data_IF_327172248396
#
_entry.id   IF_327172248396
#
_cell.length_a   1.000
_cell.length_b   1.000
_cell.length_c   1.000
_cell.angle_alpha   90.00
_cell.angle_beta   90.00
_cell.angle_gamma   90.00
#
_symmetry.space_group_name_H-M   'P 1'
#
loop_
_entity.id
_entity.type
_entity.pdbx_description
1 polymer ?
#
# COMPACT_ATOMS: atom_id res chain seq x y z
N UNK A 1 3.81 4.46 44.48
CA UNK A 1 2.99 4.36 43.79
C UNK A 1 3.17 3.33 42.55
N UNK A 2 2.59 2.09 42.79
CA UNK A 2 2.82 0.77 42.35
C UNK A 2 2.37 0.87 40.50
N UNK A 3 3.69 0.23 39.64
CA UNK A 3 3.18 0.73 38.20
C UNK A 3 2.34 -0.83 38.17
N UNK A 4 1.46 -0.31 36.90
CA UNK A 4 0.50 -1.21 36.73
C UNK A 4 1.21 -2.12 35.49
N UNK A 5 1.70 -3.06 35.43
CA UNK A 5 1.75 -4.44 34.46
C UNK A 5 0.76 -4.93 33.70
N UNK A 6 0.83 -4.61 32.75
CA UNK A 6 0.23 -5.17 31.86
C UNK A 6 0.29 -6.60 31.46
N UNK A 7 -0.23 -7.83 31.12
CA UNK A 7 0.03 -8.68 31.60
C UNK A 7 -0.02 -9.62 29.67
N UNK A 8 1.75 -9.30 29.11
CA UNK A 8 1.95 -9.87 28.17
C UNK A 8 1.71 -11.34 27.96
N UNK A 9 0.24 -11.25 26.75
CA UNK A 9 -0.22 -12.54 26.88
C UNK A 9 0.37 -13.47 25.18
N UNK A 10 1.44 -13.94 25.90
CA UNK A 10 2.41 -14.72 24.68
C UNK A 10 1.87 -15.48 24.58
N UNK A 11 1.26 -15.68 23.37
CA UNK A 11 0.35 -16.48 22.49
C UNK A 11 1.35 -17.85 21.76
N UNK A 12 1.45 -18.78 23.03
CA UNK A 12 2.52 -20.21 22.97
C UNK A 12 2.09 -20.42 20.60
N UNK A 13 3.25 -20.03 20.09
CA UNK A 13 3.27 -20.72 18.66
C UNK A 13 3.03 -22.45 18.76
N UNK A 14 1.29 -23.09 18.14
CA UNK A 14 1.75 -24.57 17.98
C UNK A 14 2.02 -24.71 16.76
N UNK A 15 3.24 -25.75 16.97
CA UNK A 15 3.61 -26.63 15.68
C UNK A 15 2.24 -27.56 15.40
N UNK A 16 1.91 -27.43 13.48
CA UNK A 16 1.04 -28.07 13.20
C UNK A 16 0.91 -27.70 11.61
N UNK A 17 1.08 -27.85 10.88
CA UNK A 17 0.95 -27.46 9.59
C UNK A 17 -0.66 -26.93 9.16
N UNK A 18 -0.68 -25.65 8.60
CA UNK A 18 -1.42 -25.02 8.67
C UNK A 18 -2.44 -25.06 7.14
N UNK A 19 -3.53 -25.15 7.17
CA UNK A 19 -4.45 -25.00 6.33
C UNK A 19 -4.69 -23.91 6.54
N UNK A 20 -4.67 -23.05 5.54
CA UNK A 20 -5.39 -21.50 6.02
C UNK A 20 -6.33 -21.35 5.24
N UNK A 21 -7.24 -20.70 6.23
CA UNK A 21 -8.91 -21.12 6.12
C UNK A 21 -8.97 -19.49 5.47
N UNK A 22 -9.60 -19.16 3.98
CA UNK A 22 -9.52 -18.31 3.19
C UNK A 22 -10.35 -17.15 3.46
N UNK A 23 -10.85 -16.78 4.82
CA UNK A 23 -11.76 -15.83 5.45
C UNK A 23 -11.84 -14.74 5.90
N UNK A 24 -10.10 -14.45 6.32
CA UNK A 24 -9.36 -13.40 6.80
C UNK A 24 -10.09 -12.25 5.82
N UNK A 25 -10.15 -11.22 6.74
CA UNK A 25 -10.56 -9.67 6.28
C UNK A 25 -9.44 -8.95 7.00
N UNK A 26 -9.52 -7.74 6.11
CA UNK A 26 -8.95 -6.49 6.67
C UNK A 26 -9.22 -5.57 6.82
N UNK A 27 -9.22 -4.66 8.02
CA UNK A 27 -9.93 -3.50 8.06
C UNK A 27 -8.39 -2.47 7.55
N UNK A 28 -7.71 -2.46 7.82
CA UNK A 28 -6.67 -1.52 6.56
C UNK A 28 -6.17 -2.61 5.49
N UNK A 29 -5.75 -1.98 4.24
CA UNK A 29 -5.26 -2.22 3.44
C UNK A 29 -4.03 -1.14 2.98
N UNK A 30 -2.86 -1.60 2.76
CA UNK A 30 -2.01 -0.82 2.20
C UNK A 30 -0.78 -1.10 0.74
N UNK A 31 -0.97 -0.34 -0.11
CA UNK A 31 -0.72 -1.37 -1.29
C UNK A 31 0.24 0.07 -2.18
N UNK A 32 1.34 -0.76 -2.58
CA UNK A 32 2.64 -0.06 -3.52
C UNK A 32 2.75 -0.78 -4.76
N UNK A 33 1.25 -0.47 -6.28
CA UNK A 33 1.24 -1.35 -7.36
C UNK A 33 2.15 -0.76 -7.94
N UNK A 34 2.72 -1.79 -8.52
CA UNK A 34 4.05 -1.79 -9.91
C UNK A 34 3.72 -1.35 -11.06
N UNK A 35 3.16 0.00 -11.05
CA UNK A 35 2.43 0.45 -12.22
C UNK A 35 3.54 0.47 -13.35
N UNK A 36 2.98 0.00 -14.49
CA UNK A 36 3.40 0.11 -15.82
C UNK A 36 3.47 1.46 -16.71
N UNK A 37 4.30 2.24 -16.63
CA UNK A 37 3.94 3.42 -17.73
C UNK A 37 4.09 3.25 -19.03
N UNK A 38 3.14 3.70 -19.30
CA UNK A 38 2.55 4.04 -21.34
C UNK A 38 4.02 4.55 -22.14
N UNK A 39 4.67 4.92 -21.71
CA UNK A 39 5.65 6.08 -22.02
C UNK A 39 7.07 4.89 -22.05
N UNK A 40 7.47 3.95 -23.19
CA UNK A 40 8.28 3.24 -23.81
C UNK A 40 10.24 4.29 -23.99
N UNK A 41 9.89 5.44 -23.60
CA UNK A 41 11.01 6.61 -24.19
C UNK A 41 11.38 7.48 -22.83
N UNK A 42 12.07 7.45 -21.94
CA UNK A 42 12.64 8.17 -21.02
C UNK A 42 13.74 7.25 -20.48
N UNK A 43 14.97 8.10 -21.57
CA UNK A 43 16.18 7.86 -21.10
C UNK A 43 16.61 7.97 -19.64
N UNK A 44 16.54 6.19 -18.81
CA UNK A 44 16.38 6.49 -17.32
C UNK A 44 15.79 5.02 -17.19
N UNK A 45 14.70 4.62 -18.13
CA UNK A 45 13.80 3.56 -17.77
C UNK A 45 14.27 2.24 -17.00
N UNK A 46 13.81 2.19 -15.45
CA UNK A 46 14.12 1.37 -14.85
C UNK A 46 12.84 -0.13 -15.77
N UNK A 47 13.10 -0.31 -17.07
CA UNK A 47 12.38 -1.73 -17.91
C UNK A 47 13.21 -2.86 -17.47
N UNK A 48 14.76 -2.93 -16.95
CA UNK A 48 15.17 -3.69 -17.23
C UNK A 48 15.73 -4.82 -15.17
N UNK A 49 14.61 -4.33 -13.98
CA UNK A 49 14.72 -5.13 -13.11
C UNK A 49 13.27 -5.68 -12.49
N UNK A 50 12.47 -4.84 -12.94
CA UNK A 50 11.31 -5.20 -12.26
C UNK A 50 9.76 -5.44 -13.18
N UNK A 51 8.83 -6.54 -12.12
CA UNK A 51 7.83 -6.97 -13.36
C UNK A 51 6.69 -5.78 -12.89
N UNK A 52 6.31 -5.04 -13.66
CA UNK A 52 5.37 -3.99 -13.95
C UNK A 52 4.07 -4.40 -14.15
N UNK A 53 3.18 -4.27 -13.58
CA UNK A 53 1.21 -4.84 -13.87
C UNK A 53 0.87 -3.40 -14.44
N UNK A 54 -0.04 -3.87 -15.90
CA UNK A 54 -0.94 -3.12 -16.16
C UNK A 54 -2.25 -2.12 -15.64
N UNK A 55 -2.31 -1.11 -15.49
CA UNK A 55 -3.72 -1.02 -14.42
C UNK A 55 -5.07 -1.55 -14.78
N UNK A 56 -5.01 -2.43 -16.00
CA UNK A 56 -6.10 -3.44 -15.93
C UNK A 56 -5.98 -4.56 -14.99
N UNK A 57 -4.42 -5.23 -14.95
CA UNK A 57 -4.40 -6.57 -14.32
C UNK A 57 -4.54 -6.22 -12.58
N UNK A 58 -3.78 -4.62 -12.95
CA UNK A 58 -4.18 -4.11 -10.98
C UNK A 58 -5.84 -3.68 -10.35
N UNK A 59 -6.43 -3.70 -11.38
CA UNK A 59 -7.75 -3.35 -11.74
C UNK A 59 -8.82 -4.85 -11.58
N UNK A 60 -8.05 -5.69 -11.88
CA UNK A 60 -8.88 -6.84 -12.30
C UNK A 60 -8.31 -8.25 -10.47
N UNK A 61 -7.94 -7.22 -9.74
CA UNK A 61 -7.17 -7.74 -8.28
C UNK A 61 -8.88 -7.26 -7.13
N UNK A 62 -9.12 -9.16 -6.85
CA UNK A 62 -10.27 -8.77 -6.42
C UNK A 62 -9.91 -8.59 -4.98
N UNK A 63 -9.43 -7.26 -4.40
CA UNK A 63 -8.92 -6.58 -2.97
C UNK A 63 -10.57 -6.34 -2.59
N UNK A 64 -11.54 -6.23 -2.98
CA UNK A 64 -12.87 -6.08 -2.40
C UNK A 64 -13.37 -7.22 -1.48
N UNK A 65 -12.73 -8.60 -2.08
CA UNK A 65 -13.02 -9.73 -1.22
C UNK A 65 -12.14 -9.81 0.00
N UNK A 66 -10.82 -9.23 0.22
CA UNK A 66 -10.42 -9.52 1.30
C UNK A 66 -10.48 -8.21 2.40
N UNK A 67 -11.33 -7.09 1.62
CA UNK A 67 -12.15 -6.18 2.37
C UNK A 67 -12.83 -6.37 3.49
N UNK A 68 -12.68 -5.94 4.88
CA UNK A 68 -13.69 -5.72 5.88
C UNK A 68 -14.67 -4.50 5.28
N UNK A 69 -16.08 -4.87 5.93
CA UNK A 69 -17.27 -4.07 5.47
C UNK A 69 -16.59 -2.34 6.17
N UNK A 70 -16.00 -2.19 7.05
CA UNK A 70 -14.91 -0.90 7.43
C UNK A 70 -13.75 -0.82 7.33
N UNK A 71 -13.05 -0.62 6.24
CA UNK A 71 -11.94 -0.94 5.90
C UNK A 71 -11.77 0.64 5.01
N UNK A 72 -10.21 0.74 5.29
CA UNK A 72 -9.74 2.00 4.98
C UNK A 72 -8.47 1.45 3.95
N UNK A 73 -8.11 2.37 2.42
CA UNK A 73 -7.24 2.10 1.89
C UNK A 73 -5.98 3.00 1.87
N UNK A 74 -4.70 2.48 1.88
CA UNK A 74 -3.81 3.47 1.76
C UNK A 74 -2.72 3.32 0.27
N UNK A 75 -3.06 3.90 -0.50
CA UNK A 75 -2.44 3.38 -2.08
C UNK A 75 -1.78 4.57 -2.39
N UNK A 76 -0.19 3.99 -2.74
CA UNK A 76 0.70 4.67 -3.10
C UNK A 76 0.66 5.05 -4.86
N UNK A 77 0.80 6.19 -5.20
CA UNK A 77 0.83 6.78 -7.02
C UNK A 77 2.04 8.25 -6.72
N UNK A 78 2.79 7.72 -7.95
CA UNK A 78 3.24 8.90 -8.43
C UNK A 78 2.34 9.98 -9.60
N UNK A 79 2.68 11.45 -9.07
CA UNK A 79 1.46 12.03 -9.72
C UNK A 79 1.27 11.80 -10.73
N UNK A 80 1.79 11.12 -12.21
CA UNK A 80 1.26 10.90 -13.48
C UNK A 80 0.34 8.95 -13.06
N UNK A 81 0.74 8.82 -12.16
CA UNK A 81 -0.62 7.41 -12.19
C UNK A 81 -1.39 7.97 -11.45
N UNK A 82 -2.10 9.54 -10.49
CA UNK A 82 -2.82 9.47 -10.11
C UNK A 82 -4.17 9.44 -10.80
N UNK A 83 -4.12 9.57 -12.25
CA UNK A 83 -5.90 9.06 -12.89
C UNK A 83 -6.03 7.85 -12.51
N UNK A 84 -4.94 7.12 -12.80
CA UNK A 84 -4.94 5.51 -12.90
C UNK A 84 -5.40 5.06 -11.06
N UNK A 85 -4.70 5.31 -10.02
CA UNK A 85 -4.68 5.45 -8.84
C UNK A 85 -6.30 5.57 -8.57
N UNK A 86 -7.08 6.26 -9.04
CA UNK A 86 -8.42 6.53 -8.62
C UNK A 86 -9.35 5.44 -9.18
N UNK A 87 -8.65 5.28 -10.16
CA UNK A 87 -9.61 4.08 -11.04
C UNK A 87 -9.52 3.04 -10.18
N UNK A 88 -8.20 2.66 -10.08
CA UNK A 88 -8.14 1.21 -8.89
C UNK A 88 -8.66 1.33 -7.58
N UNK A 89 -8.69 2.70 -7.46
CA UNK A 89 -9.22 2.68 -5.60
C UNK A 89 -10.74 2.48 -5.98
N UNK A 90 -11.59 2.92 -7.53
CA UNK A 90 -13.03 2.67 -7.74
C UNK A 90 -13.33 0.86 -7.91
N UNK A 91 -12.23 0.50 -8.99
CA UNK A 91 -12.39 -0.55 -8.73
C UNK A 91 -12.27 -1.81 -7.84
N UNK A 92 -11.62 -1.61 -6.77
CA UNK A 92 -11.85 -2.61 -5.67
C UNK A 92 -12.90 -2.17 -4.97
N UNK A 93 -13.60 -1.10 -4.62
CA UNK A 93 -14.86 -0.80 -4.51
C UNK A 93 -14.71 0.04 -3.06
N UNK A 94 -13.66 1.03 -3.53
CA UNK A 94 -13.51 1.96 -2.39
C UNK A 94 -13.71 3.48 -2.43
N UNK A 95 -13.86 4.34 -2.07
CA UNK A 95 -14.21 5.55 -1.78
C UNK A 95 -12.85 6.58 -1.44
N UNK A 96 -12.47 7.03 -2.92
CA UNK A 96 -11.47 8.31 -2.50
C UNK A 96 -11.86 9.47 -1.86
N UNK A 97 -10.82 9.92 -0.31
CA UNK A 97 -11.22 10.74 0.53
C UNK A 97 -10.17 12.00 0.35
N UNK A 98 -8.87 11.72 0.46
CA UNK A 98 -7.86 12.45 0.50
C UNK A 98 -6.59 12.07 0.44
N UNK A 99 -5.89 12.98 0.58
CA UNK A 99 -3.98 12.29 0.42
C UNK A 99 -3.82 12.19 1.37
N UNK A 100 -3.69 10.80 1.86
CA UNK A 100 -3.09 10.33 3.82
C UNK A 100 -1.52 11.14 3.96
N UNK A 101 -0.56 10.76 2.87
CA UNK A 101 0.63 11.39 2.91
C UNK A 101 1.04 11.54 1.72
N UNK A 102 2.03 12.55 1.77
CA UNK A 102 3.05 13.41 0.68
C UNK A 102 4.44 12.95 1.34
N UNK A 103 4.85 12.43 1.06
CA UNK A 103 6.80 12.02 0.88
C UNK A 103 7.52 12.99 -0.11
N UNK A 104 7.94 13.73 0.65
CA UNK A 104 9.02 14.94 0.51
C UNK A 104 10.23 13.78 1.18
N UNK A 105 10.81 13.96 -0.45
CA UNK A 105 11.89 13.18 -0.97
C UNK A 105 13.39 13.68 -0.45
N UNK A 106 13.97 13.40 0.63
CA UNK A 106 15.19 13.95 0.73
C UNK A 106 16.17 12.81 -0.33
N UNK A 107 17.58 13.33 -0.38
CA UNK A 107 18.58 12.31 -1.06
C UNK A 107 19.17 11.24 -0.51
N UNK A 108 20.24 10.89 -0.69
CA UNK A 108 20.73 9.12 0.38
C UNK A 108 20.93 10.27 1.54
N UNK A 109 21.60 10.94 1.08
CA UNK A 109 22.81 11.88 2.55
C UNK A 109 21.32 12.10 3.80
N UNK A 110 20.04 12.34 3.24
CA UNK A 110 19.53 12.94 4.84
C UNK A 110 19.33 14.29 4.61
N UNK A 111 20.74 15.10 4.00
CA UNK A 111 20.93 16.74 3.83
C UNK A 111 20.61 17.08 2.54
N UNK A 112 19.30 17.80 1.90
CA UNK A 112 18.78 18.01 0.94
C UNK A 112 17.87 17.04 0.30
N UNK A 113 17.27 18.32 -0.60
CA UNK A 113 16.22 17.42 -1.70
C UNK A 113 16.88 16.50 -2.55
N UNK A 114 15.96 15.27 -2.90
CA UNK A 114 16.08 14.49 -4.28
C UNK A 114 15.35 15.35 -4.88
N UNK A 115 15.88 15.14 -6.14
CA UNK A 115 14.91 15.46 -7.55
C UNK A 115 15.24 14.53 -8.75
N UNK A 116 14.17 14.19 -8.83
CA UNK A 116 13.87 13.06 -9.64
C UNK A 116 13.42 13.66 -11.28
N UNK A 117 13.63 12.99 -12.41
CA UNK A 117 13.58 13.37 -13.69
C UNK A 117 12.22 14.15 -14.09
N UNK A 118 10.99 14.05 -13.92
CA UNK A 118 9.79 14.35 -13.42
C UNK A 118 9.49 14.22 -15.05
N UNK A 119 8.54 15.12 -15.15
CA UNK A 119 7.95 15.92 -16.70
C UNK A 119 7.77 17.20 -16.59
N UNK A 120 6.96 17.38 -16.14
CA UNK A 120 6.64 19.35 -16.50
C UNK A 120 7.81 20.10 -15.29
N UNK A 121 7.79 19.41 -14.33
CA UNK A 121 8.62 19.73 -12.65
C UNK A 121 9.30 18.60 -12.75
N UNK A 122 10.34 18.83 -11.73
CA UNK A 122 11.18 17.80 -11.43
C UNK A 122 10.86 16.94 -9.80
N UNK A 123 10.78 15.85 -10.30
CA UNK A 123 9.82 14.97 -9.04
C UNK A 123 10.50 15.02 -8.02
N UNK A 124 10.03 15.72 -6.91
CA UNK A 124 10.73 15.29 -5.48
C UNK A 124 10.33 15.12 -4.80
N UNK A 125 8.80 14.38 -4.47
CA UNK A 125 7.61 13.52 -4.08
C UNK A 125 6.59 12.86 -4.66
N UNK A 126 6.12 12.30 -3.66
CA UNK A 126 5.04 11.02 -3.84
C UNK A 126 3.87 10.90 -2.86
N UNK A 127 2.53 10.45 -3.53
CA UNK A 127 1.51 10.49 -2.16
C UNK A 127 0.98 9.26 -2.41
N UNK A 128 0.50 9.09 -1.01
CA UNK A 128 -0.24 8.09 -0.61
C UNK A 128 -1.57 8.61 -0.59
N UNK A 129 -2.67 7.78 -0.97
CA UNK A 129 -3.91 8.10 -1.37
C UNK A 129 -4.79 7.46 0.20
N UNK A 130 -6.01 8.13 0.60
CA UNK A 130 -6.72 7.24 1.73
C UNK A 130 -8.37 7.37 1.13
N UNK A 131 -9.18 6.40 0.74
CA UNK A 131 -10.13 5.98 0.50
C UNK A 131 -10.33 4.69 1.52
N UNK A 132 -11.91 4.94 1.73
CA UNK A 132 -12.63 4.01 2.40
C UNK A 132 -13.41 3.37 1.78
N UNK A 133 -14.01 2.14 2.13
CA UNK A 133 -15.19 0.87 2.54
C UNK A 133 -15.77 1.27 3.74
N UNK A 134 -17.22 1.27 3.75
CA UNK A 134 -18.04 1.29 4.60
C UNK A 134 -17.93 2.86 5.54
N UNK A 135 -17.89 2.86 6.79
CA UNK A 135 -17.80 3.94 8.31
C UNK A 135 -16.64 3.42 8.60
N UNK A 136 -15.49 3.20 8.55
CA UNK A 136 -14.22 2.90 9.25
C UNK A 136 -13.66 4.11 10.44
N UNK A 137 -13.67 3.73 11.77
CA UNK A 137 -13.03 4.43 13.01
C UNK A 137 -12.04 5.38 12.80
N UNK A 138 -11.85 6.47 12.66
CA UNK A 138 -10.42 7.06 12.78
C UNK A 138 -10.18 6.83 14.73
N UNK A 139 -9.19 6.10 14.76
CA UNK A 139 -8.12 6.26 15.88
C UNK A 139 -7.28 7.31 16.89
N UNK A 140 -6.52 8.01 15.70
CA UNK A 140 -5.70 9.40 15.73
C UNK A 140 -6.58 10.29 15.22
N UNK A 141 -6.32 11.72 15.87
CA UNK A 141 -6.61 13.26 15.06
C UNK A 141 -4.73 13.63 14.77
N UNK A 142 -3.80 12.86 15.23
CA UNK A 142 -2.71 13.33 15.50
C UNK A 142 -1.47 13.51 14.43
N UNK A 143 -2.37 12.21 13.47
CA UNK A 143 -1.41 11.87 12.20
C UNK A 143 -1.07 13.19 11.44
N UNK A 144 -0.55 13.72 10.59
CA UNK A 144 0.01 14.59 9.80
C UNK A 144 0.34 14.25 8.41
N UNK A 145 0.46 14.59 7.90
CA UNK A 145 0.11 14.03 6.37
C UNK A 145 1.94 14.19 5.66
N UNK A 146 2.57 14.84 6.02
CA UNK A 146 4.21 14.67 5.82
C UNK A 146 4.80 13.61 5.95
N UNK A 147 5.91 13.23 5.34
CA UNK A 147 6.71 12.15 5.50
C UNK A 147 7.71 12.66 4.96
N UNK A 148 8.91 13.18 5.74
CA UNK A 148 10.14 13.32 5.55
C UNK A 148 11.46 12.39 5.27
N UNK A 149 12.05 11.98 4.65
CA UNK A 149 12.88 11.14 4.96
C UNK A 149 13.71 10.93 3.38
N UNK A 150 15.27 10.21 3.71
CA UNK A 150 15.82 9.94 2.87
C UNK A 150 15.34 8.54 2.04
N UNK A 151 15.73 8.83 0.18
CA UNK A 151 15.28 7.67 -0.57
C UNK A 151 16.30 6.78 0.21
N UNK A 152 15.67 5.56 -0.04
CA UNK A 152 16.60 3.92 0.02
C UNK A 152 16.60 3.41 -1.06
N UNK A 153 16.48 1.97 -1.10
CA UNK A 153 16.76 1.41 -2.14
C UNK A 153 15.27 1.74 -2.90
N UNK A 154 15.63 1.92 -5.09
CA UNK A 154 14.53 1.48 -6.33
C UNK A 154 13.16 1.52 -5.31
N UNK A 155 12.38 2.53 -5.59
CA UNK A 155 11.06 3.34 -4.80
C UNK A 155 10.63 2.10 -3.75
N UNK A 156 11.74 2.05 -3.20
CA UNK A 156 11.56 2.23 -1.49
C UNK A 156 10.69 3.13 -0.86
N UNK A 157 9.26 2.94 -0.20
CA UNK A 157 8.65 3.51 0.15
C UNK A 157 9.10 3.53 2.16
N UNK A 158 8.91 4.94 2.75
CA UNK A 158 9.22 5.38 4.02
C UNK A 158 8.12 3.97 5.16
N UNK A 159 9.14 3.55 5.55
CA UNK A 159 8.48 2.77 6.84
C UNK A 159 7.52 3.36 7.77
N UNK A 160 8.15 5.00 7.91
CA UNK A 160 7.14 5.78 9.03
C UNK A 160 5.94 6.07 8.06
N UNK A 161 5.62 5.35 7.25
CA UNK A 161 3.85 5.24 6.65
C UNK A 161 3.31 4.27 7.12
N UNK A 162 3.67 3.08 7.65
CA UNK A 162 3.21 2.42 8.28
C UNK A 162 2.68 2.46 9.60
N UNK A 163 3.66 2.83 10.52
CA UNK A 163 3.77 3.66 11.66
C UNK A 163 2.31 4.54 11.59
N UNK A 164 2.48 5.06 10.65
CA UNK A 164 1.50 6.42 10.76
C UNK A 164 0.21 5.92 10.40
N UNK A 165 0.28 4.56 9.68
CA UNK A 165 -0.96 4.25 9.66
C UNK A 165 -1.73 3.32 10.59
N UNK A 166 -1.01 2.53 11.34
CA UNK A 166 -1.24 2.31 12.75
C UNK A 166 -1.84 3.41 13.95
N UNK A 167 -0.59 4.44 14.02
CA UNK A 167 -1.27 5.31 15.06
C UNK A 167 -2.67 6.02 14.46
N UNK A 168 -3.05 6.15 13.03
CA UNK A 168 -4.52 6.45 12.56
C UNK A 168 -5.37 5.38 13.06
N UNK A 169 -5.27 4.31 12.72
CA UNK A 169 -6.21 3.62 12.82
C UNK A 169 -6.40 2.83 13.62
N UNK A 170 -5.44 2.42 15.06
CA UNK A 170 -5.54 1.97 15.96
C UNK A 170 -4.97 0.28 15.15
N UNK A 171 -4.44 -0.95 16.27
CA UNK A 171 -4.28 -2.05 16.36
C UNK A 171 -5.03 -2.28 15.75
N UNK A 172 -5.74 -2.88 13.93
CA UNK A 172 -6.64 -3.27 13.67
C UNK A 172 -6.05 -4.60 12.16
N UNK A 173 -6.75 -5.58 11.68
CA UNK A 173 -6.08 -7.05 11.05
C UNK A 173 -5.39 -5.76 9.90
N UNK A 174 -4.38 -5.76 9.06
CA UNK A 174 -3.98 -5.31 8.19
C UNK A 174 -3.11 -6.08 7.46
N UNK A 175 -2.85 -5.53 6.37
CA UNK A 175 -2.29 -6.10 4.97
C UNK A 175 -1.58 -5.26 4.14
N UNK A 176 -0.44 -5.80 3.69
CA UNK A 176 0.83 -5.09 2.21
C UNK A 176 0.40 -5.79 1.31
N UNK A 177 -0.40 -4.35 0.48
CA UNK A 177 0.36 -5.50 -1.34
C UNK A 177 0.77 -4.97 -2.13
N UNK A 178 1.67 -5.78 -2.68
CA UNK A 178 2.76 -5.74 -3.43
C UNK A 178 4.22 -5.74 -2.52
N UNK A 179 4.04 -6.27 -1.46
CA UNK A 179 5.29 -6.40 -0.09
C UNK A 179 6.16 -6.89 -1.01
N UNK A 180 7.46 -6.49 -0.75
CA UNK A 180 8.74 -7.13 -1.13
C UNK A 180 9.59 -7.49 0.32
N UNK A 181 8.87 -7.13 1.16
CA UNK A 181 9.79 -7.96 2.75
C UNK A 181 8.57 -7.69 3.35
N UNK A 182 8.61 -8.67 4.77
CA UNK A 182 7.71 -8.50 5.52
C UNK A 182 7.88 -7.99 6.72
N UNK A 183 7.09 -7.19 7.58
CA UNK A 183 6.88 -6.09 8.68
C UNK A 183 6.12 -6.99 9.79
N UNK A 184 6.93 -6.77 10.78
CA UNK A 184 5.88 -7.42 12.18
C UNK A 184 4.53 -6.72 12.11
N UNK A 185 3.43 -7.19 12.74
CA UNK A 185 2.21 -7.08 12.16
C UNK A 185 1.74 -6.73 11.36
N UNK A 186 1.78 -6.96 9.90
CA UNK A 186 1.50 -6.92 8.91
C UNK A 186 1.34 -8.42 7.76
N UNK A 187 0.52 -8.55 7.48
CA UNK A 187 0.26 -9.43 6.69
C UNK A 187 0.59 -9.04 4.85
N UNK A 188 0.92 -9.75 4.43
CA UNK A 188 1.76 -9.47 3.23
C UNK A 188 1.38 -10.08 1.83
N UNK A 189 1.47 -9.47 1.15
CA UNK A 189 1.33 -9.65 -0.28
C UNK A 189 1.89 -9.63 -1.66
N UNK A 190 2.83 -10.46 -2.25
CA UNK A 190 3.87 -9.88 -3.14
C UNK A 190 4.45 -10.90 -3.71
N UNK A 191 5.04 -10.81 -4.99
CA UNK A 191 6.17 -11.28 -5.69
C UNK A 191 7.72 -11.56 -5.33
N UNK A 192 7.91 -10.75 -4.05
CA UNK A 192 9.24 -10.70 -3.70
C UNK A 192 9.34 -10.94 -2.13
N UNK A 193 8.57 -12.14 -1.73
CA UNK A 193 7.90 -12.04 -0.52
C UNK A 193 6.79 -13.77 -0.33
N UNK A 194 6.88 -14.82 1.16
CA UNK A 194 6.08 -15.56 1.08
C UNK A 194 4.42 -14.74 1.59
N UNK A 195 3.99 -14.69 0.33
CA UNK A 195 2.32 -14.24 0.25
C UNK A 195 1.90 -15.27 2.11
N UNK A 196 1.25 -14.43 3.23
CA UNK A 196 0.48 -14.56 4.03
C UNK A 196 -1.13 -15.21 3.31
N UNK A 197 -1.35 -14.24 2.39
CA UNK A 197 -3.45 -14.77 1.48
C UNK A 197 -2.74 -15.03 -0.13
N UNK A 198 -4.27 -15.20 -0.02
CA UNK A 198 -4.05 -15.69 -1.69
C UNK A 198 -5.29 -14.34 -2.79
N UNK A 199 -4.91 -13.84 -3.18
CA UNK A 199 -5.63 -12.59 -4.20
C UNK A 199 -6.10 -13.54 -5.26
N UNK A 200 -7.24 -13.37 -5.31
CA UNK A 200 -7.92 -14.22 -6.96
C UNK A 200 -7.96 -12.56 -8.40
N UNK A 201 -7.87 -12.85 -9.53
CA UNK A 201 -7.84 -11.68 -10.22
C UNK A 201 -8.62 -12.63 -11.29
N UNK A 202 -9.45 -11.33 -12.10
CA UNK A 202 -10.07 -12.06 -13.02
C UNK A 202 -9.79 -11.88 -14.71
N UNK A 203 -8.46 -11.85 -14.83
CA UNK A 203 -7.59 -12.37 -15.88
C UNK A 203 -8.48 -13.64 -17.04
N UNK A 204 -9.20 -14.56 -16.36
CA UNK A 204 -9.73 -15.46 -16.88
C UNK A 204 -11.01 -15.43 -17.74
N UNK A 205 -11.94 -14.26 -17.22
CA UNK A 205 -13.76 -14.45 -17.70
C UNK A 205 -13.51 -12.31 -18.82
N UNK A 206 -12.88 -13.10 -19.52
CA UNK A 206 -13.26 -11.97 -21.14
C UNK A 206 -14.72 -11.33 -20.94
N UNK A 207 -15.24 -10.39 -20.46
CA UNK A 207 -16.89 -9.67 -21.07
C UNK A 207 -16.89 -8.31 -19.80
N UNK A 208 -16.23 -8.53 -18.59
CA UNK A 208 -16.69 -7.68 -17.44
C UNK A 208 -15.23 -6.72 -17.55
N UNK A 209 -15.78 -5.20 -17.79
CA UNK A 209 -14.58 -4.19 -18.12
C UNK A 209 -14.97 -3.46 -17.28
N UNK A 210 -13.90 -3.97 -16.00
CA UNK A 210 -14.41 -3.51 -14.85
C UNK A 210 -13.44 -1.86 -14.51
N UNK A 211 -12.88 -1.33 -15.26
CA UNK A 211 -12.14 0.01 -15.18
C UNK A 211 -12.61 0.67 -16.48
N UNK A 212 -13.72 0.58 -17.10
CA UNK A 212 -14.05 1.78 -18.23
C UNK A 212 -15.52 2.85 -17.20
#
# INVERSE_FOLDING_TARGET
MPAVLFPLELHRRRKGGYKIENNQKYNIIYADPPWRYQQKRLSGAAEHHYSTMSVKDICGLKVEEIAAKDCVLFLWATFPQLPEALRVIKAWGFQYKTVAFVWLKQNKSGKGWFFGLGFWTRGNAEICLLAIKGKPHRNSNRVRQFLISPIRGHSQKPEEAREKIVELMGDLPRVELFAREKTEGWDAWGNEVESDIEISSDTEKAGGDRCV
#
